data_IF_490965110440
#
_entry.id   IF_490965110440
#
_cell.length_a   1.000
_cell.length_b   1.000
_cell.length_c   1.000
_cell.angle_alpha   90.00
_cell.angle_beta   90.00
_cell.angle_gamma   90.00
#
_symmetry.space_group_name_H-M   'P 1'
#
loop_
_entity.id
_entity.type
_entity.pdbx_description
1 polymer ?
#
# COMPACT_ATOMS: atom_id res chain seq x y z
N UNK A 1 28.88 -1.27 5.45
CA UNK A 1 27.71 -1.03 5.36
C UNK A 1 27.73 0.22 6.48
N UNK A 2 27.12 1.21 6.33
CA UNK A 2 26.91 2.83 6.92
C UNK A 2 25.28 3.06 7.30
N UNK A 3 25.31 3.94 8.88
CA UNK A 3 23.66 4.38 8.61
C UNK A 3 23.92 5.98 7.89
N UNK A 4 22.71 6.46 7.65
CA UNK A 4 22.33 8.15 7.71
C UNK A 4 23.30 8.67 8.39
N UNK A 5 23.60 8.32 9.89
CA UNK A 5 24.54 8.85 10.82
C UNK A 5 25.89 8.84 10.75
N UNK A 6 26.31 8.11 9.88
CA UNK A 6 27.75 7.77 10.09
C UNK A 6 28.33 8.59 8.56
N UNK A 7 27.66 8.98 7.95
CA UNK A 7 27.75 10.26 6.56
C UNK A 7 27.08 11.69 7.12
N UNK A 8 28.44 12.02 6.80
CA UNK A 8 28.56 14.07 7.17
C UNK A 8 27.81 14.66 6.30
N UNK A 9 26.68 15.20 6.73
CA UNK A 9 26.19 16.26 6.03
C UNK A 9 26.63 17.63 5.84
N UNK A 10 26.96 17.42 3.98
CA UNK A 10 27.95 18.25 3.28
C UNK A 10 27.42 19.13 2.73
N UNK A 11 25.57 19.20 2.76
CA UNK A 11 24.84 20.17 2.19
C UNK A 11 25.20 21.38 1.83
N UNK A 12 25.80 22.24 0.90
CA UNK A 12 25.65 23.55 0.52
C UNK A 12 24.02 24.03 0.94
N UNK A 13 23.03 23.43 0.01
CA UNK A 13 21.83 24.10 0.38
C UNK A 13 21.12 23.43 0.93
N UNK A 14 20.33 23.13 1.97
CA UNK A 14 19.46 22.04 2.29
C UNK A 14 18.63 22.06 1.92
N UNK A 15 17.98 20.47 1.95
CA UNK A 15 16.87 20.13 1.24
C UNK A 15 15.53 20.64 2.16
N UNK A 16 14.81 21.47 1.51
CA UNK A 16 14.04 22.32 2.00
C UNK A 16 12.73 22.07 1.56
N UNK A 17 11.62 21.11 2.95
CA UNK A 17 10.23 20.54 2.63
C UNK A 17 9.57 20.96 3.85
N UNK A 18 8.38 21.01 3.44
CA UNK A 18 7.12 21.31 4.42
C UNK A 18 6.32 20.44 5.35
N UNK A 19 7.42 19.23 5.49
CA UNK A 19 7.54 17.88 6.11
C UNK A 19 8.44 17.33 6.61
N UNK A 20 8.23 16.29 7.19
CA UNK A 20 9.15 15.33 7.61
C UNK A 20 10.89 14.97 7.14
N UNK A 21 10.61 15.18 6.11
CA UNK A 21 12.08 15.37 5.36
C UNK A 21 12.82 17.29 5.57
N UNK A 22 12.21 17.69 5.87
CA UNK A 22 13.27 19.09 6.01
C UNK A 22 14.02 19.09 6.94
N UNK A 23 15.18 19.63 6.21
CA UNK A 23 16.64 19.24 6.65
C UNK A 23 17.37 17.60 6.80
N UNK A 24 16.71 16.89 5.90
CA UNK A 24 17.29 15.66 6.09
C UNK A 24 17.87 15.33 5.02
N UNK A 25 19.06 15.83 4.73
CA UNK A 25 19.97 15.76 3.26
C UNK A 25 20.57 14.79 3.29
N UNK A 26 21.37 14.25 3.88
CA UNK A 26 21.60 12.81 3.93
C UNK A 26 20.46 11.41 3.66
N UNK A 27 19.91 11.44 4.07
CA UNK A 27 18.66 10.72 4.11
C UNK A 27 18.01 10.94 3.21
N UNK A 28 17.71 12.22 2.21
CA UNK A 28 17.15 12.10 0.89
C UNK A 28 18.59 11.78 0.02
N UNK A 29 19.27 12.27 0.10
CA UNK A 29 20.17 11.86 -1.07
C UNK A 29 20.50 10.41 -0.71
N UNK A 30 20.58 9.59 -0.21
CA UNK A 30 20.49 7.82 0.22
C UNK A 30 18.98 7.81 -0.62
N UNK A 31 18.25 8.01 -0.49
CA UNK A 31 16.70 7.65 -1.45
C UNK A 31 16.97 7.73 -2.35
N UNK A 32 17.62 9.15 -3.14
CA UNK A 32 18.06 9.33 -4.67
C UNK A 32 18.92 8.20 -4.87
N UNK A 33 20.14 7.74 -4.30
CA UNK A 33 20.72 6.92 -5.04
C UNK A 33 20.21 5.79 -5.01
N UNK A 34 19.83 5.30 -3.98
CA UNK A 34 18.97 4.23 -4.17
C UNK A 34 18.01 3.78 -5.15
N UNK A 35 17.09 4.17 -5.23
CA UNK A 35 16.49 4.86 -6.46
C UNK A 35 17.16 4.14 -7.88
N UNK A 36 18.05 5.13 -8.17
CA UNK A 36 19.42 5.40 -9.29
C UNK A 36 19.87 3.77 -9.26
N UNK A 37 19.66 2.67 -8.22
CA UNK A 37 20.64 1.43 -8.09
C UNK A 37 22.37 2.11 -7.69
N UNK A 38 22.31 2.96 -7.07
CA UNK A 38 23.92 3.10 -7.03
C UNK A 38 24.22 2.80 -5.50
N UNK A 39 23.33 2.53 -4.57
CA UNK A 39 23.73 1.89 -3.35
C UNK A 39 22.00 0.82 -2.92
N UNK A 40 22.53 0.11 -1.85
CA UNK A 40 21.56 -0.61 -1.63
C UNK A 40 21.09 -0.89 0.31
N UNK A 41 20.50 -1.83 0.52
CA UNK A 41 19.91 -1.49 1.72
C UNK A 41 20.47 -3.13 2.56
N UNK A 42 21.78 -2.79 2.94
CA UNK A 42 23.12 -4.01 3.03
C UNK A 42 22.29 -4.55 4.43
N UNK A 43 21.35 -4.11 5.19
CA UNK A 43 20.74 -4.35 6.20
C UNK A 43 19.91 -3.62 7.73
N UNK A 44 19.48 -3.49 8.57
CA UNK A 44 19.35 -3.01 9.76
C UNK A 44 20.04 -3.04 10.81
N UNK A 45 20.36 -1.64 11.68
CA UNK A 45 20.61 -1.88 12.74
C UNK A 45 19.87 -1.72 13.94
N UNK A 46 18.92 -1.68 14.47
CA UNK A 46 17.57 -1.73 14.97
C UNK A 46 16.13 -1.25 14.17
N UNK A 47 16.12 0.27 14.38
CA UNK A 47 15.51 0.80 13.12
C UNK A 47 15.86 1.48 12.43
N UNK A 48 17.33 1.47 12.16
CA UNK A 48 17.84 2.19 10.84
C UNK A 48 18.28 1.49 10.25
N UNK A 49 18.42 1.97 8.65
CA UNK A 49 18.69 0.79 7.34
C UNK A 49 20.31 1.24 7.59
N UNK A 50 21.36 -0.34 7.15
CA UNK A 50 22.50 -0.01 6.94
C UNK A 50 22.62 -0.20 5.40
N UNK A 51 23.07 1.22 4.59
CA UNK A 51 23.89 1.62 3.48
C UNK A 51 25.06 1.15 3.11
N UNK A 52 25.47 0.36 1.61
CA UNK A 52 25.92 0.12 0.99
C UNK A 52 25.86 0.26 -0.21
N UNK A 53 27.37 0.09 -1.03
CA UNK A 53 27.38 0.27 -2.69
C UNK A 53 26.37 -0.88 -3.38
N UNK A 54 26.19 -0.54 -4.18
CA UNK A 54 25.17 -1.62 -5.10
C UNK A 54 25.75 -3.10 -5.01
N UNK A 55 27.15 -2.91 -5.50
CA UNK A 55 27.72 -3.91 -6.24
C UNK A 55 28.23 -5.02 -4.88
N UNK A 56 27.89 -4.50 -3.26
CA UNK A 56 28.23 -5.28 -2.08
C UNK A 56 26.88 -6.07 -2.22
N UNK A 57 25.66 -4.98 -2.44
CA UNK A 57 24.52 -5.65 -2.19
C UNK A 57 23.62 -6.82 -2.96
N UNK A 58 24.10 -6.46 -4.04
CA UNK A 58 22.92 -7.19 -4.98
C UNK A 58 24.21 -8.00 -6.07
N UNK A 59 24.02 -8.96 -6.28
CA UNK A 59 24.50 -10.21 -6.90
C UNK A 59 25.05 -9.75 -7.99
N UNK A 60 26.58 -9.89 -8.36
CA UNK A 60 27.26 -9.26 -9.45
C UNK A 60 26.98 -9.98 -10.68
N UNK A 61 25.64 -10.64 -10.69
CA UNK A 61 25.20 -11.73 -12.22
C UNK A 61 23.97 -11.31 -12.67
N UNK A 62 23.73 -10.24 -12.00
CA UNK A 62 22.03 -9.76 -12.17
C UNK A 62 22.33 -8.72 -13.84
N UNK A 63 21.48 -9.41 -14.90
CA UNK A 63 21.78 -8.87 -16.41
C UNK A 63 20.84 -7.81 -16.15
N UNK A 64 21.59 -6.68 -16.55
CA UNK A 64 20.58 -5.32 -16.36
C UNK A 64 19.82 -4.93 -18.17
N UNK A 65 18.43 -4.88 -17.93
CA UNK A 65 17.54 -4.66 -19.12
C UNK A 65 17.92 -3.39 -19.31
N UNK A 66 17.57 -3.35 -19.78
CA UNK A 66 17.56 -1.70 -21.41
C UNK A 66 15.93 -1.09 -20.69
N UNK A 67 16.29 0.35 -20.56
CA UNK A 67 15.31 1.06 -19.88
C UNK A 67 13.66 1.14 -20.18
N UNK A 68 13.53 0.66 -21.59
CA UNK A 68 12.40 0.25 -22.08
C UNK A 68 12.01 -1.03 -21.92
N UNK A 69 12.78 -2.03 -21.52
CA UNK A 69 12.72 -3.65 -21.18
C UNK A 69 12.33 -3.78 -19.59
N UNK A 70 13.12 -2.89 -18.93
CA UNK A 70 12.78 -2.65 -17.43
C UNK A 70 11.67 -1.77 -16.95
N UNK A 71 11.42 -1.32 -18.24
CA UNK A 71 9.46 -0.95 -17.57
C UNK A 71 8.68 -1.72 -18.13
N UNK A 72 8.30 -2.19 -19.63
CA UNK A 72 7.89 -3.55 -19.66
C UNK A 72 7.85 -4.88 -18.34
N UNK A 73 8.70 -4.68 -18.08
CA UNK A 73 8.30 -5.68 -17.16
C UNK A 73 7.84 -5.31 -15.83
N UNK A 74 8.25 -4.26 -15.14
CA UNK A 74 7.94 -3.37 -14.03
C UNK A 74 5.92 -3.37 -14.57
N UNK A 75 5.93 -2.95 -15.35
CA UNK A 75 4.17 -2.36 -15.74
C UNK A 75 3.51 -3.94 -15.85
N UNK A 76 3.86 -5.25 -16.59
CA UNK A 76 3.72 -6.58 -16.25
C UNK A 76 3.40 -6.77 -15.06
N UNK A 77 4.46 -6.83 -14.00
CA UNK A 77 4.95 -7.42 -12.80
C UNK A 77 3.33 -6.52 -11.74
N UNK A 78 3.48 -5.43 -12.55
CA UNK A 78 2.08 -4.44 -11.28
C UNK A 78 0.80 -4.69 -12.01
N UNK A 79 0.53 -4.97 -13.46
CA UNK A 79 -0.43 -5.60 -13.44
C UNK A 79 -1.06 -6.98 -13.20
N UNK A 80 -0.01 -8.10 -13.31
CA UNK A 80 -0.10 -9.10 -12.14
C UNK A 80 -0.76 -9.25 -10.73
N UNK A 81 -0.03 -7.84 -10.07
CA UNK A 81 -0.40 -7.58 -8.66
C UNK A 81 -1.99 -6.90 -8.97
N UNK A 82 -2.37 -6.40 -9.60
CA UNK A 82 -3.69 -5.63 -9.85
C UNK A 82 -4.90 -6.13 -10.68
N UNK A 83 -4.65 -7.32 -11.33
CA UNK A 83 -5.44 -8.16 -12.26
C UNK A 83 -5.63 -7.37 -13.36
N UNK A 84 -6.51 -5.86 -12.88
CA UNK A 84 -6.74 -5.08 -13.78
C UNK A 84 -6.43 -3.42 -13.62
N UNK A 85 -6.02 -2.48 -14.87
CA UNK A 85 -5.38 -1.27 -14.10
C UNK A 85 -5.50 -0.34 -15.30
N UNK A 86 -5.13 0.72 -15.37
CA UNK A 86 -5.32 1.77 -15.96
C UNK A 86 -4.33 1.64 -17.31
N UNK A 87 -4.41 1.79 -18.58
CA UNK A 87 -3.30 2.04 -19.40
C UNK A 87 -2.39 3.38 -19.32
N UNK A 88 -3.25 4.79 -18.87
CA UNK A 88 -2.56 5.57 -18.71
C UNK A 88 -3.25 6.40 -17.22
N UNK A 89 -2.38 6.51 -16.02
CA UNK A 89 -2.65 6.77 -15.20
C UNK A 89 -2.25 8.57 -14.44
N UNK A 90 -2.82 9.17 -13.91
CA UNK A 90 -2.38 9.98 -13.18
C UNK A 90 -1.25 9.92 -12.44
N UNK A 91 -0.25 11.24 -12.91
CA UNK A 91 1.29 10.98 -12.28
C UNK A 91 1.28 10.82 -11.09
N UNK A 92 1.76 10.27 -10.33
CA UNK A 92 1.76 9.86 -9.04
C UNK A 92 3.35 10.18 -8.33
N UNK A 93 3.43 10.89 -7.30
CA UNK A 93 5.10 11.12 -7.06
C UNK A 93 5.50 10.33 -6.68
N UNK A 94 5.32 9.20 -6.02
CA UNK A 94 5.95 8.30 -5.79
C UNK A 94 6.17 6.69 -6.30
N UNK A 95 5.15 6.57 -6.75
CA UNK A 95 4.97 5.50 -7.73
C UNK A 95 3.82 5.51 -8.63
N UNK A 96 3.78 4.93 -10.00
CA UNK A 96 2.98 5.01 -10.89
C UNK A 96 1.69 4.26 -10.55
N UNK A 97 0.59 4.54 -10.81
CA UNK A 97 -0.47 3.33 -10.97
C UNK A 97 -0.91 2.74 -12.17
N UNK A 98 -0.24 3.59 -13.28
CA UNK A 98 -0.64 3.02 -14.49
C UNK A 98 0.23 1.54 -15.61
N UNK A 99 -0.28 0.75 -16.26
CA UNK A 99 0.59 -0.49 -16.28
C UNK A 99 0.99 0.00 -18.21
N UNK A 100 0.69 1.07 -18.60
CA UNK A 100 0.86 1.55 -20.03
C UNK A 100 0.16 0.18 -21.09
N UNK A 101 1.30 -0.72 -22.20
CA UNK A 101 0.78 -1.06 -22.84
C UNK A 101 0.52 -3.04 -22.23
N UNK A 102 0.79 -3.30 -21.18
CA UNK A 102 0.96 -4.49 -20.40
C UNK A 102 -0.29 -5.30 -20.54
N UNK A 103 -0.35 -6.36 -20.52
CA UNK A 103 -1.45 -7.48 -20.92
C UNK A 103 -2.54 -6.89 -21.67
N UNK A 104 -4.13 -7.62 -21.50
CA UNK A 104 -4.68 -6.94 -22.93
C UNK A 104 -5.96 -5.69 -22.99
N UNK A 105 -6.21 -5.33 -24.26
CA UNK A 105 -7.10 -4.35 -23.66
C UNK A 105 -8.40 -4.69 -23.14
N UNK A 106 -9.01 -3.55 -22.08
CA UNK A 106 -9.94 -4.05 -21.39
C UNK A 106 -11.15 -3.02 -21.11
N UNK A 107 -12.18 -2.94 -21.12
CA UNK A 107 -13.49 -1.86 -20.93
C UNK A 107 -13.86 -2.19 -19.72
N UNK A 108 -14.40 -1.37 -18.63
CA UNK A 108 -15.13 -1.52 -17.42
C UNK A 108 -16.57 -0.40 -17.64
N UNK A 109 -17.25 -1.43 -17.65
CA UNK A 109 -18.78 -1.23 -18.15
C UNK A 109 -18.81 0.23 -16.97
N UNK A 110 -19.56 1.29 -17.90
CA UNK A 110 -19.67 2.68 -16.67
C UNK A 110 -18.49 3.21 -16.86
N UNK A 111 -17.11 2.96 -16.63
CA UNK A 111 -16.73 3.96 -16.16
C UNK A 111 -15.75 4.29 -17.76
N UNK A 112 -15.44 5.11 -18.04
CA UNK A 112 -14.54 5.93 -19.19
C UNK A 112 -12.94 5.82 -18.96
N UNK A 113 -12.36 5.12 -20.26
CA UNK A 113 -10.97 5.58 -20.52
C UNK A 113 -10.38 4.00 -20.59
N UNK A 114 -9.14 3.54 -20.77
CA UNK A 114 -8.65 2.48 -21.42
C UNK A 114 -8.03 1.76 -20.17
N UNK A 115 -8.61 0.88 -19.96
CA UNK A 115 -8.22 -0.33 -19.36
C UNK A 115 -7.27 -1.66 -19.45
N UNK A 116 -6.62 -2.33 -18.84
CA UNK A 116 -5.50 -3.34 -19.39
C UNK A 116 -6.05 -4.44 -18.30
N UNK A 117 -6.10 -5.48 -18.70
CA UNK A 117 -6.32 -6.98 -17.84
C UNK A 117 -5.30 -7.92 -17.98
N UNK A 118 -4.67 -8.39 -16.60
CA UNK A 118 -4.21 -9.87 -17.21
C UNK A 118 -4.61 -10.51 -17.23
N UNK A 119 -4.41 -11.32 -18.19
CA UNK A 119 -4.81 -12.47 -18.93
C UNK A 119 -5.06 -13.77 -18.00
N UNK A 120 -3.97 -13.74 -17.61
CA UNK A 120 -3.71 -14.98 -16.39
C UNK A 120 -4.76 -14.85 -15.42
N UNK A 121 -5.40 -13.34 -15.18
CA UNK A 121 -6.80 -13.47 -13.75
C UNK A 121 -8.02 -13.73 -14.72
N UNK A 122 -7.89 -13.84 -15.98
CA UNK A 122 -9.32 -13.97 -16.27
C UNK A 122 -10.13 -15.18 -16.35
N UNK A 123 -8.63 -16.28 -16.33
CA UNK A 123 -8.62 -17.65 -16.71
C UNK A 123 -9.23 -18.64 -15.26
N UNK A 124 -9.20 -17.85 -14.57
CA UNK A 124 -9.20 -18.19 -13.02
C UNK A 124 -10.57 -18.12 -12.49
N UNK A 125 -10.92 -19.32 -11.59
CA UNK A 125 -12.19 -19.32 -10.67
C UNK A 125 -11.84 -18.51 -9.65
N UNK A 126 -12.35 -17.42 -9.20
CA UNK A 126 -12.90 -16.45 -8.25
C UNK A 126 -13.40 -17.19 -6.51
N UNK A 127 -12.40 -17.38 -5.66
CA UNK A 127 -13.05 -17.91 -4.29
C UNK A 127 -12.63 -16.68 -3.90
N UNK A 128 -14.36 -16.45 -3.45
CA UNK A 128 -14.59 -15.16 -2.65
C UNK A 128 -14.05 -15.52 -1.03
N UNK A 129 -13.33 -13.77 -0.40
CA UNK A 129 -12.96 -14.58 1.26
C UNK A 129 -13.14 -13.01 1.65
N UNK A 130 -13.07 -12.90 2.96
CA UNK A 130 -13.14 -11.77 4.00
C UNK A 130 -11.82 -11.39 4.22
N UNK A 131 -12.06 -10.36 3.83
CA UNK A 131 -10.40 -9.76 4.71
C UNK A 131 -10.59 -8.30 5.35
N UNK A 132 -9.52 -8.29 6.46
CA UNK A 132 -9.37 -6.66 6.71
C UNK A 132 -7.90 -6.12 5.93
N UNK A 133 -8.35 -5.48 4.81
CA UNK A 133 -7.20 -5.13 4.38
C UNK A 133 -6.35 -3.90 4.99
N UNK A 134 -4.94 -3.87 4.44
CA UNK A 134 -4.07 -2.31 4.75
C UNK A 134 -4.69 -1.31 4.42
N UNK A 135 -4.24 0.00 4.83
CA UNK A 135 -5.01 1.22 3.85
C UNK A 135 -4.06 1.75 3.10
N UNK A 136 -2.35 0.51 2.83
CA UNK A 136 -1.31 0.78 2.26
C UNK A 136 -1.31 -0.18 0.99
N UNK A 137 -2.99 -1.35 1.14
CA UNK A 137 -2.98 -2.42 0.32
C UNK A 137 -2.88 -1.81 -1.36
N UNK A 138 -2.91 -2.57 -2.43
CA UNK A 138 -3.33 -2.49 -3.34
C UNK A 138 -4.95 -1.80 -3.76
N UNK A 139 -5.40 -2.80 -3.57
CA UNK A 139 -6.77 -2.59 -3.69
C UNK A 139 -7.61 -1.03 -3.59
N UNK A 140 -6.93 -0.52 -1.93
CA UNK A 140 -6.94 0.35 -1.32
C UNK A 140 -6.49 1.97 -1.97
N UNK A 141 -5.35 1.15 -2.03
CA UNK A 141 -4.08 2.67 -2.32
C UNK A 141 -4.26 3.90 -3.45
N UNK A 142 -4.90 3.42 -4.61
CA UNK A 142 -5.23 3.43 -5.49
C UNK A 142 -6.83 3.94 -5.54
N UNK A 143 -6.88 5.49 -4.63
CA UNK A 143 -8.23 6.08 -4.62
C UNK A 143 -9.55 5.90 -5.84
N UNK A 144 -8.97 6.42 -6.86
CA UNK A 144 -9.81 6.31 -7.96
C UNK A 144 -10.21 5.48 -8.51
N UNK A 145 -9.36 4.49 -8.24
CA UNK A 145 -9.67 3.04 -8.71
C UNK A 145 -10.47 2.65 -8.30
N UNK A 146 -10.22 2.22 -6.60
CA UNK A 146 -11.15 2.00 -5.51
C UNK A 146 -12.42 2.42 -5.87
N UNK A 147 -12.51 3.56 -6.15
CA UNK A 147 -14.20 4.02 -6.25
C UNK A 147 -14.66 3.66 -7.62
N UNK A 148 -13.56 3.81 -8.71
CA UNK A 148 -14.40 3.55 -10.07
C UNK A 148 -14.98 1.59 -10.19
N UNK A 149 -14.17 0.76 -9.56
CA UNK A 149 -14.14 -0.45 -9.69
C UNK A 149 -15.23 -1.00 -8.51
N UNK A 150 -15.16 -0.47 -7.32
CA UNK A 150 -15.87 -0.74 -5.98
C UNK A 150 -16.71 0.34 -5.41
N UNK A 151 -17.32 1.59 -6.18
CA UNK A 151 -17.84 2.52 -5.37
C UNK A 151 -17.54 2.37 -4.10
N UNK A 152 -16.04 2.68 -3.96
CA UNK A 152 -15.66 2.90 -2.50
C UNK A 152 -14.74 3.71 -2.31
N UNK A 153 -15.35 5.07 -1.44
CA UNK A 153 -14.61 6.20 -1.10
C UNK A 153 -13.83 5.67 0.09
N UNK A 154 -12.84 6.13 0.09
CA UNK A 154 -11.54 5.90 1.36
C UNK A 154 -10.82 6.84 1.07
N UNK A 155 -10.55 7.60 2.56
CA UNK A 155 -9.01 8.24 2.86
C UNK A 155 -8.20 7.96 3.82
N UNK A 156 -6.90 7.80 4.15
CA UNK A 156 -6.46 7.33 5.42
C UNK A 156 -6.16 8.67 6.03
N UNK A 157 -6.56 9.12 7.47
CA UNK A 157 -6.93 9.77 7.78
C UNK A 157 -6.27 10.52 9.49
N UNK A 158 -5.32 9.66 9.54
CA UNK A 158 -4.03 9.75 10.25
C UNK A 158 -3.34 10.71 10.52
N UNK A 159 -3.26 11.49 9.25
CA UNK A 159 -2.82 13.07 9.62
C UNK A 159 -3.56 14.22 9.61
N UNK A 160 -5.08 13.48 9.61
CA UNK A 160 -6.32 14.63 10.08
C UNK A 160 -6.16 14.95 11.84
N UNK A 161 -6.36 15.87 12.22
CA UNK A 161 -7.04 16.34 13.71
C UNK A 161 -7.85 15.27 14.06
N UNK A 162 -8.43 14.94 15.24
CA UNK A 162 -9.28 13.64 15.78
C UNK A 162 -10.46 13.93 15.59
N UNK A 163 -10.78 15.07 15.45
CA UNK A 163 -12.11 15.93 15.35
C UNK A 163 -12.86 16.25 13.66
N UNK A 164 -12.05 15.82 12.97
CA UNK A 164 -11.89 15.72 11.30
C UNK A 164 -12.11 14.42 10.54
N UNK A 165 -11.47 13.65 11.46
CA UNK A 165 -11.94 12.03 11.11
C UNK A 165 -13.14 11.84 10.93
N UNK A 166 -13.87 11.11 9.84
CA UNK A 166 -14.81 10.26 9.22
C UNK A 166 -14.49 9.12 9.56
N UNK A 167 -13.17 8.47 9.50
CA UNK A 167 -13.74 7.18 10.02
C UNK A 167 -12.64 6.35 11.07
N UNK A 168 -11.56 7.08 11.36
CA UNK A 168 -10.63 7.05 12.63
C UNK A 168 -9.37 7.64 12.11
N UNK A 169 -8.69 6.75 12.94
CA UNK A 169 -6.95 6.90 12.95
C UNK A 169 -6.26 6.16 11.64
N UNK A 170 -6.53 4.85 11.73
CA UNK A 170 -6.08 4.24 10.44
C UNK A 170 -7.04 3.03 10.27
N UNK A 171 -8.23 3.54 9.94
CA UNK A 171 -9.10 2.40 9.17
C UNK A 171 -9.02 1.43 8.24
N UNK A 172 -8.98 0.43 8.46
CA UNK A 172 -8.92 -0.81 7.80
C UNK A 172 -10.06 -0.77 6.73
N UNK A 173 -9.76 -0.93 5.53
CA UNK A 173 -10.90 -1.88 4.72
C UNK A 173 -11.45 -2.93 4.74
N UNK A 174 -12.40 -3.30 4.30
CA UNK A 174 -13.28 -4.55 4.57
C UNK A 174 -13.61 -4.91 3.55
N UNK A 175 -12.78 -6.27 2.78
CA UNK A 175 -12.99 -6.74 1.71
C UNK A 175 -14.15 -7.93 2.02
N UNK A 176 -15.36 -7.88 1.21
CA UNK A 176 -15.92 -9.10 1.76
C UNK A 176 -16.06 -9.83 0.02
N UNK A 177 -15.80 -10.74 -0.22
CA UNK A 177 -15.93 -11.67 -2.18
C UNK A 177 -15.19 -10.47 -2.79
N UNK A 178 -16.05 -10.22 -3.68
CA UNK A 178 -15.62 -9.02 -4.64
C UNK A 178 -16.24 -7.93 -4.42
N UNK A 179 -16.56 -7.21 -3.06
CA UNK A 179 -16.44 -6.31 -2.89
C UNK A 179 -16.19 -5.29 -1.80
N UNK A 180 -15.43 -4.43 -1.84
CA UNK A 180 -14.81 -3.47 -0.38
C UNK A 180 -16.12 -3.27 0.25
N UNK A 181 -16.66 -2.88 1.62
CA UNK A 181 -18.24 -3.17 2.42
C UNK A 181 -17.99 -2.20 3.13
N UNK A 182 -17.10 -2.21 3.71
CA UNK A 182 -16.84 -0.97 5.02
C UNK A 182 -15.63 -0.86 5.10
N UNK A 183 -15.41 0.01 6.50
CA UNK A 183 -13.89 0.29 7.10
C UNK A 183 -14.08 -0.39 8.91
N UNK A 184 -13.19 -0.43 9.30
CA UNK A 184 -12.74 -0.80 10.54
C UNK A 184 -12.31 -0.28 11.50
N UNK A 185 -12.37 0.71 12.42
CA UNK A 185 -11.33 1.83 12.94
C UNK A 185 -10.75 0.82 14.00
N UNK A 186 -9.86 0.41 14.60
CA UNK A 186 -8.93 -0.31 15.82
C UNK A 186 -7.68 0.32 16.25
N UNK A 187 -7.83 -0.17 17.58
CA UNK A 187 -6.45 0.05 17.58
C UNK A 187 -6.14 -1.16 18.66
N UNK A 188 -4.77 -1.74 18.59
CA UNK A 188 -3.53 -2.15 19.10
C UNK A 188 -3.59 -1.48 20.47
N UNK A 189 -3.62 -1.68 21.25
CA UNK A 189 -3.53 -1.57 23.16
C UNK A 189 -2.43 -2.36 23.70
N UNK A 190 -1.34 -2.68 22.94
CA UNK A 190 -0.46 -3.46 24.01
C UNK A 190 -0.06 -3.55 25.41
N UNK A 191 -0.41 -2.42 25.71
CA UNK A 191 0.09 -2.18 27.10
C UNK A 191 -1.54 -2.57 28.40
N UNK A 192 -2.63 -2.61 27.30
CA UNK A 192 -3.82 -3.27 28.02
C UNK A 192 -3.70 -5.22 27.56
N UNK A 193 -2.96 -5.42 26.44
CA UNK A 193 -3.32 -6.69 26.18
C UNK A 193 -4.69 -6.90 24.95
N UNK A 194 -5.38 -5.57 24.68
CA UNK A 194 -6.33 -5.51 23.79
C UNK A 194 -6.68 -4.92 22.62
N UNK A 195 -7.07 -5.77 21.56
CA UNK A 195 -7.44 -4.89 20.51
C UNK A 195 -8.99 -4.36 20.34
N UNK A 196 -8.86 -3.01 20.39
CA UNK A 196 -10.00 -2.76 20.79
C UNK A 196 -10.33 -1.90 19.40
N UNK A 197 -11.61 -2.04 19.26
CA UNK A 197 -12.64 -1.77 18.03
C UNK A 197 -13.21 -0.21 18.34
N UNK A 198 -13.31 0.24 17.72
CA UNK A 198 -13.83 2.06 18.15
C UNK A 198 -15.10 2.05 17.15
N UNK A 199 -14.94 1.84 15.94
CA UNK A 199 -16.34 1.68 15.02
C UNK A 199 -16.24 0.53 13.84
N UNK A 200 -17.47 0.13 13.26
CA UNK A 200 -17.20 -0.63 11.92
C UNK A 200 -18.23 0.00 11.12
N UNK A 201 -17.99 0.79 10.30
CA UNK A 201 -18.72 1.78 9.42
C UNK A 201 -19.08 0.80 8.29
N UNK A 202 -20.17 0.80 7.90
CA UNK A 202 -20.76 -0.26 6.94
C UNK A 202 -21.06 0.94 5.60
N UNK A 203 -20.39 0.83 4.70
CA UNK A 203 -20.61 1.44 3.27
C UNK A 203 -21.87 1.09 2.82
N UNK A 204 -22.01 -0.40 2.88
CA UNK A 204 -23.44 -0.98 2.51
C UNK A 204 -23.71 -1.73 3.67
N UNK A 205 -25.34 -2.00 3.79
CA UNK A 205 -25.71 -2.78 5.09
C UNK A 205 -25.60 -4.10 5.06
N UNK A 206 -24.70 -4.59 6.56
CA UNK A 206 -24.32 -5.64 6.63
C UNK A 206 -25.48 -6.62 6.74
N UNK A 207 -25.45 -7.71 5.71
CA UNK A 207 -25.92 -9.28 6.17
C UNK A 207 -25.90 -9.65 7.59
N UNK A 208 -26.37 -10.58 8.09
CA UNK A 208 -25.59 -11.12 9.19
C UNK A 208 -24.51 -12.50 8.59
N UNK A 209 -24.34 -12.77 7.37
CA UNK A 209 -23.24 -13.46 7.05
C UNK A 209 -22.04 -12.60 6.94
N UNK A 210 -22.26 -11.03 6.46
CA UNK A 210 -21.29 -10.63 6.07
C UNK A 210 -20.54 -9.90 8.26
N UNK A 211 -21.77 -9.47 8.82
CA UNK A 211 -21.08 -9.40 10.22
C UNK A 211 -20.47 -10.62 10.58
N UNK A 212 -20.78 -11.92 10.63
CA UNK A 212 -20.00 -13.01 11.27
C UNK A 212 -19.04 -12.49 10.35
N UNK A 213 -18.40 -12.60 9.06
CA UNK A 213 -17.24 -12.87 8.40
C UNK A 213 -16.11 -12.03 9.06
N UNK A 214 -16.91 -10.40 8.85
CA UNK A 214 -15.96 -9.21 9.39
C UNK A 214 -15.41 -9.37 11.18
N UNK A 215 -16.17 -10.15 11.87
CA UNK A 215 -16.32 -10.57 13.52
C UNK A 215 -15.15 -11.75 13.31
N UNK A 216 -14.91 -13.09 12.47
CA UNK A 216 -14.29 -13.85 12.48
C UNK A 216 -13.13 -13.46 12.12
N UNK A 217 -12.75 -12.25 11.06
CA UNK A 217 -11.02 -11.87 10.50
C UNK A 217 -10.98 -10.83 11.85
N UNK A 218 -11.55 -9.66 12.82
CA UNK A 218 -11.42 -9.47 13.70
C UNK A 218 -10.80 -10.41 15.06
N UNK A 219 -11.54 -11.66 15.34
CA UNK A 219 -11.17 -12.78 16.28
C UNK A 219 -9.36 -12.84 15.41
N UNK A 220 -9.61 -13.25 14.20
CA UNK A 220 -8.15 -13.70 13.48
C UNK A 220 -7.01 -12.74 13.81
N UNK A 221 -7.42 -11.40 13.27
CA UNK A 221 -6.43 -10.49 13.61
C UNK A 221 -6.38 -10.26 15.03
N UNK A 222 -6.98 -10.32 15.97
CA UNK A 222 -6.72 -10.35 17.31
C UNK A 222 -5.89 -11.14 17.95
N UNK A 223 -6.47 -12.40 17.27
CA UNK A 223 -5.41 -13.77 17.96
C UNK A 223 -3.63 -13.83 17.20
N UNK A 224 -3.67 -13.18 16.12
CA UNK A 224 -2.19 -12.92 15.19
C UNK A 224 -1.29 -12.39 15.91
N UNK A 225 -2.15 -10.62 16.48
CA UNK A 225 -1.33 -10.27 17.39
C UNK A 225 -1.26 -10.39 18.79
N UNK A 226 -1.48 -11.84 19.41
CA UNK A 226 -1.68 -11.67 20.85
C UNK A 226 -2.40 -11.21 21.84
N UNK A 227 -3.67 -10.41 21.33
CA UNK A 227 -4.40 -9.67 21.87
C UNK A 227 -5.71 -10.48 22.22
N UNK A 228 -6.25 -9.84 23.12
CA UNK A 228 -8.00 -9.72 23.42
C UNK A 228 -8.56 -8.89 22.56
N UNK A 229 -9.59 -9.55 21.97
CA UNK A 229 -11.10 -8.73 20.84
C UNK A 229 -11.66 -8.02 22.32
N UNK A 230 -12.02 -7.07 22.15
CA UNK A 230 -12.69 -5.70 22.33
C UNK A 230 -13.32 -4.96 21.92
N UNK A 231 -14.67 -5.17 21.94
CA UNK A 231 -15.80 -4.07 20.76
C UNK A 231 -16.23 -3.29 21.60
N UNK A 232 -16.27 -1.89 21.09
CA UNK A 232 -17.21 -0.80 21.55
C UNK A 232 -18.77 -1.56 21.99
N UNK A 233 -18.95 -1.65 23.12
CA UNK A 233 -20.67 -2.18 23.52
C UNK A 233 -21.18 -0.09 22.90
#
# INVERSE_FOLDING_TARGET
PLTSRDIPDTAVIPWASTGWTNNRNVTQMLEILMMRGEIGIAGRAGRERLWDVAERVYPADIEVPSIEEAARIRNERRLRALGIARAKGAKMPIEPVDVGEAGEPAVVDGVAGEWRVDPEALDQDFEGRTALLSPFDRLAYDRLRAQELFDFEYALEMYKPKDKRRWGYFALPVLHEDRLVGKVDATADRKRGVLQVHAVHEDVKFTRAITKAVHAELEALSSWLGLELALRQ
#
